data_IF_348737103810
#
_entry.id   IF_348737103810
#
_cell.length_a   1.000
_cell.length_b   1.000
_cell.length_c   1.000
_cell.angle_alpha   90.00
_cell.angle_beta   90.00
_cell.angle_gamma   90.00
#
_symmetry.space_group_name_H-M   'P 1'
#
loop_
_entity.id
_entity.type
_entity.pdbx_description
1 polymer ?
#
# COMPACT_ATOMS: atom_id res chain seq x y z
N UNK A 1 -6.52 -1.72 7.36
CA UNK A 1 -4.86 -1.54 6.81
C UNK A 1 -4.29 -0.85 7.48
N UNK A 2 -4.69 0.15 8.60
CA UNK A 2 -4.32 0.99 9.35
C UNK A 2 -3.15 0.20 10.49
N UNK A 3 -1.87 0.61 10.54
CA UNK A 3 -1.20 -0.48 11.33
C UNK A 3 -0.82 -1.43 11.24
N UNK A 4 -1.01 -1.72 9.54
CA UNK A 4 -0.31 -3.03 9.34
C UNK A 4 0.80 -2.91 7.91
N UNK A 5 1.39 -3.72 7.80
CA UNK A 5 2.32 -3.60 6.84
C UNK A 5 3.06 -2.20 6.92
N UNK A 6 3.34 -1.25 8.43
CA UNK A 6 4.21 -0.45 8.55
C UNK A 6 3.10 0.75 8.45
N UNK A 7 1.87 0.68 7.71
CA UNK A 7 1.07 1.90 7.35
C UNK A 7 0.78 2.84 8.57
N UNK A 8 1.25 3.89 8.53
CA UNK A 8 1.36 4.48 10.15
C UNK A 8 -0.09 5.75 9.87
N UNK A 9 -0.20 6.24 8.26
CA UNK A 9 -0.96 7.13 8.02
C UNK A 9 -1.51 7.12 6.80
N UNK A 10 -2.69 7.95 6.23
CA UNK A 10 -3.33 7.74 4.72
C UNK A 10 -3.23 8.22 3.67
N UNK A 11 -2.50 9.23 4.18
CA UNK A 11 -1.98 10.22 2.99
C UNK A 11 -0.65 10.89 2.72
N UNK A 12 -0.17 11.08 1.77
CA UNK A 12 1.40 11.05 1.69
C UNK A 12 1.02 12.50 0.32
N UNK A 13 2.45 13.20 0.97
CA UNK A 13 2.31 14.58 0.06
C UNK A 13 3.27 14.08 -1.06
N UNK A 14 3.30 14.45 -2.35
CA UNK A 14 4.24 14.46 -2.90
C UNK A 14 5.49 15.29 -2.89
N UNK A 15 7.11 15.03 -3.33
CA UNK A 15 8.16 15.70 -2.79
C UNK A 15 8.44 17.24 -3.10
N UNK A 16 7.10 17.49 -3.96
CA UNK A 16 6.84 19.03 -4.50
C UNK A 16 5.91 19.67 -3.57
N UNK A 17 5.09 18.70 -2.58
CA UNK A 17 3.78 19.31 -2.17
C UNK A 17 2.95 19.83 -2.79
N UNK A 18 2.63 19.59 -3.96
CA UNK A 18 1.72 19.51 -5.25
C UNK A 18 0.62 18.88 -5.31
N UNK A 19 0.95 17.64 -4.93
CA UNK A 19 -0.59 16.40 -5.17
C UNK A 19 0.01 15.82 -3.84
N UNK A 20 -1.17 15.08 -3.22
CA UNK A 20 -1.57 14.17 -2.07
C UNK A 20 -1.96 12.76 -3.02
N UNK A 21 -1.20 11.64 -2.72
CA UNK A 21 -1.80 10.03 -2.45
C UNK A 21 -2.03 9.55 -1.38
N UNK A 22 -3.28 9.30 -1.86
CA UNK A 22 -3.97 8.50 -0.54
C UNK A 22 -4.76 7.46 -0.39
N UNK A 23 -5.09 7.01 0.75
CA UNK A 23 -5.91 5.59 0.30
C UNK A 23 -7.51 5.92 1.34
N UNK A 24 -8.50 5.02 -0.14
CA UNK A 24 -9.98 5.23 -0.14
C UNK A 24 -10.01 3.93 -0.16
N UNK A 25 -10.87 3.24 1.33
CA UNK A 25 -11.43 2.40 2.18
C UNK A 25 -12.88 2.50 1.78
N UNK A 26 -13.76 1.30 1.26
CA UNK A 26 -14.85 0.98 1.39
C UNK A 26 -15.12 -0.18 2.25
N UNK A 27 -15.84 -0.24 2.70
CA UNK A 27 -16.19 -0.91 3.99
C UNK A 27 -17.87 -1.52 4.00
N UNK A 28 -18.19 -1.21 2.77
CA UNK A 28 -20.11 -1.33 2.82
C UNK A 28 -20.37 -2.22 3.05
N UNK A 29 -20.01 -4.12 1.95
CA UNK A 29 -20.05 -4.99 2.53
C UNK A 29 -19.44 -5.77 3.48
N UNK A 30 -18.81 -5.13 4.30
CA UNK A 30 -17.92 -5.74 5.49
C UNK A 30 -19.23 -6.03 6.53
N UNK A 31 -18.98 -7.46 6.98
CA UNK A 31 -20.22 -7.84 8.10
C UNK A 31 -19.96 -7.13 9.12
N UNK A 32 -21.32 -6.37 10.10
CA UNK A 32 -21.28 -5.98 10.94
C UNK A 32 -21.00 -6.79 11.96
N UNK A 33 -20.18 -6.94 13.00
CA UNK A 33 -19.95 -7.91 13.72
C UNK A 33 -20.39 -7.10 15.12
N UNK A 34 -21.40 -7.30 16.35
CA UNK A 34 -22.07 -6.92 17.35
C UNK A 34 -20.94 -6.99 18.39
N UNK A 35 -20.55 -5.32 19.17
CA UNK A 35 -19.89 -4.95 20.41
C UNK A 35 -21.11 -5.02 21.78
N UNK A 36 -21.05 -5.38 22.23
CA UNK A 36 -21.86 -4.69 23.24
C UNK A 36 -20.56 -3.86 24.60
N UNK A 37 -21.12 -2.56 24.85
CA UNK A 37 -20.67 -1.38 25.31
C UNK A 37 -21.20 -1.24 26.87
N UNK A 38 -20.14 -1.70 27.34
CA UNK A 38 -20.76 -2.20 29.01
C UNK A 38 -19.97 -1.02 30.10
N UNK A 39 -19.82 -0.03 29.10
CA UNK A 39 -19.83 0.94 29.86
C UNK A 39 -20.80 2.07 30.44
N UNK A 40 -22.05 1.76 29.37
CA UNK A 40 -23.11 2.31 29.54
C UNK A 40 -24.05 1.50 30.73
N UNK A 41 -24.74 2.48 31.30
CA UNK A 41 -25.90 2.11 32.54
C UNK A 41 -26.66 0.65 32.10
N UNK A 42 -26.86 0.70 30.57
CA UNK A 42 -27.28 -0.49 30.32
C UNK A 42 -26.64 -1.11 28.71
N UNK A 43 -26.46 -2.18 29.11
CA UNK A 43 -25.55 -2.44 27.73
C UNK A 43 -25.83 -1.88 26.49
N UNK A 44 -25.41 -1.45 25.89
CA UNK A 44 -25.84 -1.16 23.95
C UNK A 44 -25.11 -2.15 23.57
N UNK A 45 -25.60 -2.13 22.02
CA UNK A 45 -25.15 -2.90 21.17
C UNK A 45 -24.15 -1.64 20.40
N UNK A 46 -23.30 -1.94 20.30
CA UNK A 46 -22.43 -1.19 19.04
C UNK A 46 -21.59 -2.22 18.29
N UNK A 47 -22.10 -1.96 16.73
CA UNK A 47 -22.06 -2.83 15.81
C UNK A 47 -20.89 -1.77 14.81
N UNK A 48 -19.85 -2.64 14.82
CA UNK A 48 -18.39 -2.50 14.02
C UNK A 48 -18.36 -3.06 12.50
N UNK A 49 -17.78 -2.92 11.49
CA UNK A 49 -17.37 -3.35 10.55
C UNK A 49 -16.22 -4.28 11.01
N UNK A 50 -16.54 -5.63 10.33
CA UNK A 50 -14.95 -6.32 11.55
C UNK A 50 -15.36 -8.05 10.22
N UNK A 51 -14.49 -8.05 9.22
CA UNK A 51 -14.41 -9.60 9.15
C UNK A 51 -14.09 -10.58 9.66
N UNK A 52 -14.91 -11.17 9.62
CA UNK A 52 -14.51 -12.73 10.24
C UNK A 52 -13.40 -13.60 9.53
N UNK A 53 -12.73 -14.52 9.80
CA UNK A 53 -11.87 -15.48 8.93
C UNK A 53 -12.94 -15.58 7.83
N UNK A 54 -12.21 -16.00 6.49
CA UNK A 54 -12.98 -16.31 5.26
C UNK A 54 -13.91 -15.41 4.83
N UNK A 55 -14.45 -14.37 5.61
CA UNK A 55 -15.81 -13.39 5.26
C UNK A 55 -14.96 -12.09 4.38
N UNK A 56 -16.03 -11.89 3.77
CA UNK A 56 -15.43 -10.55 2.63
C UNK A 56 -14.87 -9.48 3.25
N UNK A 57 -13.68 -8.87 3.05
CA UNK A 57 -13.05 -7.95 3.50
C UNK A 57 -13.41 -6.74 2.78
N UNK A 58 -13.09 -5.60 3.20
CA UNK A 58 -12.95 -4.07 2.95
C UNK A 58 -12.00 -4.21 1.17
N UNK A 59 -12.36 -3.24 0.56
CA UNK A 59 -12.05 -2.65 -0.61
C UNK A 59 -11.24 -1.19 -0.36
N UNK A 60 -9.88 -1.30 -0.45
CA UNK A 60 -8.80 -0.48 -0.90
C UNK A 60 -8.46 0.11 -1.96
N UNK A 61 -8.65 1.46 -2.49
CA UNK A 61 -8.04 1.89 -3.85
C UNK A 61 -7.21 3.31 -3.70
N UNK A 62 -6.19 3.55 -4.42
CA UNK A 62 -5.14 4.85 -3.89
C UNK A 62 -5.60 5.85 -5.27
N UNK A 63 -5.36 7.22 -4.72
CA UNK A 63 -6.02 7.87 -5.42
C UNK A 63 -5.10 9.42 -5.11
N UNK A 64 -4.54 9.81 -6.12
CA UNK A 64 -4.00 11.33 -6.35
C UNK A 64 -4.04 12.39 -6.37
N UNK A 65 -4.61 13.32 -5.24
CA UNK A 65 -5.41 14.59 -5.26
C UNK A 65 -4.29 15.44 -5.96
N UNK A 66 -5.23 16.35 -6.74
CA UNK A 66 -4.34 18.08 -7.01
C UNK A 66 -4.89 18.73 -6.11
N UNK A 67 -4.57 19.58 -5.61
CA UNK A 67 -5.41 20.64 -4.76
C UNK A 67 -5.74 21.59 -5.58
N UNK A 68 -4.82 22.06 -6.63
CA UNK A 68 -4.86 23.55 -7.25
C UNK A 68 -5.83 23.71 -8.38
N UNK A 69 -6.20 21.81 -8.93
CA UNK A 69 -7.56 21.50 -10.08
C UNK A 69 -8.45 21.19 -9.49
N UNK A 70 -8.21 20.42 -7.88
CA UNK A 70 -9.57 19.85 -7.30
C UNK A 70 -10.05 18.76 -7.90
N UNK A 71 -9.01 18.36 -8.42
CA UNK A 71 -9.42 17.09 -9.14
C UNK A 71 -8.75 15.71 -8.69
N UNK A 72 -9.24 14.33 -8.79
CA UNK A 72 -8.60 13.26 -7.75
C UNK A 72 -8.25 12.40 -9.43
N UNK A 73 -7.69 11.54 -9.45
CA UNK A 73 -7.15 10.26 -10.37
C UNK A 73 -6.83 8.91 -9.25
N UNK A 74 -7.86 8.21 -9.48
CA UNK A 74 -7.40 6.79 -8.83
C UNK A 74 -6.06 5.54 -9.90
N UNK A 75 -5.49 5.50 -9.36
CA UNK A 75 -4.93 4.06 -10.17
C UNK A 75 -5.71 3.16 -10.38
N UNK A 76 -5.12 2.72 -11.81
CA UNK A 76 -6.20 1.55 -12.65
C UNK A 76 -5.42 0.39 -12.06
N UNK A 77 -5.22 0.19 -11.12
CA UNK A 77 -4.76 -0.96 -10.35
C UNK A 77 -5.58 -2.57 -10.75
N UNK A 78 -7.08 -2.56 -11.17
CA UNK A 78 -8.06 -3.67 -11.35
C UNK A 78 -8.62 -3.74 -10.15
N UNK A 79 -9.37 -5.17 -9.87
CA UNK A 79 -10.23 -5.40 -8.79
C UNK A 79 -9.77 -5.29 -7.61
N UNK A 80 -9.85 -4.46 -6.75
CA UNK A 80 -9.53 -4.20 -5.19
C UNK A 80 -9.84 -5.30 -4.48
N UNK A 81 -10.89 -6.30 -4.76
CA UNK A 81 -10.89 -7.77 -4.07
C UNK A 81 -10.00 -8.58 -3.70
N UNK A 82 -9.65 -9.39 -2.68
CA UNK A 82 -8.73 -9.85 -1.75
C UNK A 82 -7.16 -9.29 -1.92
N UNK A 83 -7.24 -8.36 -2.10
CA UNK A 83 -5.56 -7.54 -2.35
C UNK A 83 -5.76 -6.29 -1.28
N UNK A 84 -4.11 -6.46 -1.11
CA UNK A 84 -3.78 -5.05 -0.41
C UNK A 84 -3.01 -4.20 -1.19
N UNK A 85 -3.17 -2.86 -1.10
CA UNK A 85 -2.08 -1.89 -1.62
C UNK A 85 -1.42 -1.36 -0.09
N UNK A 86 -0.21 -1.11 -0.32
CA UNK A 86 0.78 -0.92 0.99
C UNK A 86 1.56 -0.03 0.29
N UNK A 87 2.32 0.28 1.51
CA UNK A 87 3.98 0.90 1.04
C UNK A 87 4.00 2.41 0.10
N UNK A 88 3.22 3.00 -0.15
CA UNK A 88 3.39 3.93 -1.06
C UNK A 88 4.33 4.80 -0.53
N UNK A 89 4.81 4.85 -1.98
CA UNK A 89 6.17 5.53 -2.41
C UNK A 89 6.13 6.92 -3.70
N UNK A 90 6.31 8.35 -3.28
CA UNK A 90 6.86 8.69 -4.85
C UNK A 90 7.97 8.90 -5.31
N UNK A 91 8.28 8.83 -6.59
CA UNK A 91 9.46 8.93 -7.46
C UNK A 91 9.81 10.41 -6.67
N UNK A 92 10.96 10.95 -6.84
CA UNK A 92 11.70 12.02 -6.68
C UNK A 92 11.41 13.24 -7.84
N UNK A 93 11.19 12.72 -8.60
CA UNK A 93 10.68 13.71 -9.65
C UNK A 93 9.07 13.77 -9.68
N UNK A 94 8.02 13.46 -8.85
CA UNK A 94 6.45 13.54 -8.65
C UNK A 94 5.96 12.92 -9.65
N UNK A 95 6.51 12.04 -10.47
CA UNK A 95 5.63 11.72 -11.87
C UNK A 95 5.30 10.30 -12.01
N UNK A 96 6.00 9.42 -10.75
CA UNK A 96 5.72 8.16 -10.30
C UNK A 96 4.86 7.96 -9.26
N UNK A 97 4.20 7.02 -8.87
CA UNK A 97 3.81 6.24 -7.75
C UNK A 97 4.17 4.94 -7.43
N UNK A 98 4.76 4.76 -6.03
CA UNK A 98 5.21 3.24 -6.18
C UNK A 98 4.29 3.04 -4.89
N UNK A 99 3.74 1.56 -5.09
CA UNK A 99 3.50 0.69 -3.87
C UNK A 99 3.78 -0.74 -4.02
N UNK A 100 3.45 -1.09 -2.49
CA UNK A 100 3.80 -3.10 -3.03
C UNK A 100 2.09 -3.41 -3.06
N UNK A 101 1.64 -4.60 -4.19
CA UNK A 101 0.65 -5.14 -4.27
C UNK A 101 0.91 -6.55 -3.17
N UNK A 102 0.21 -6.34 -2.30
CA UNK A 102 -0.23 -7.89 -1.55
C UNK A 102 -1.48 -8.90 -1.75
N UNK A 103 -0.66 -10.14 -2.11
CA UNK A 103 -2.32 -10.96 -2.17
C UNK A 103 -2.87 -10.81 -0.71
N UNK A 104 -4.33 -11.73 -0.65
CA UNK A 104 -5.09 -11.57 0.21
C UNK A 104 -4.28 -12.60 1.70
N UNK A 105 -3.65 -14.27 0.69
CA UNK A 105 -3.13 -14.79 1.48
C UNK A 105 -1.74 -14.55 2.02
N UNK A 106 -1.21 -12.85 1.80
CA UNK A 106 -0.12 -12.38 1.76
C UNK A 106 0.96 -13.22 2.02
N UNK A 107 1.42 -13.88 0.86
CA UNK A 107 2.65 -14.76 0.29
C UNK A 107 2.88 -14.30 -0.93
N UNK A 108 2.45 -13.39 -1.12
CA UNK A 108 2.92 -12.77 -2.67
C UNK A 108 2.53 -11.51 -3.16
N UNK A 109 3.92 -11.12 -3.02
CA UNK A 109 3.93 -9.03 -2.80
C UNK A 109 4.33 -8.81 -4.34
N UNK A 110 4.23 -7.78 -4.65
CA UNK A 110 4.45 -6.97 -6.20
C UNK A 110 5.10 -5.18 -6.00
N UNK A 111 6.13 -5.15 -6.54
CA UNK A 111 6.38 -3.75 -6.67
C UNK A 111 6.03 -3.15 -7.69
N UNK A 112 4.47 -2.15 -7.82
CA UNK A 112 4.06 -2.17 -9.11
C UNK A 112 4.49 -0.61 -9.04
N UNK A 113 4.88 -0.07 -10.17
CA UNK A 113 4.56 1.66 -10.72
C UNK A 113 4.26 1.82 -11.60
N UNK A 114 2.89 3.35 -11.00
CA UNK A 114 2.04 3.81 -11.86
C UNK A 114 2.27 5.22 -12.12
N UNK A 115 1.69 5.70 -13.10
CA UNK A 115 1.77 7.25 -13.83
C UNK A 115 0.54 8.12 -12.51
N UNK A 116 1.49 9.20 -12.21
CA UNK A 116 0.71 10.28 -11.58
C UNK A 116 0.25 10.96 -12.26
N UNK A 117 0.10 11.22 -13.50
CA UNK A 117 -0.29 11.82 -14.77
C UNK A 117 -1.98 11.07 -15.13
N UNK A 118 -1.89 9.90 -15.25
CA UNK A 118 -2.95 8.74 -15.76
C UNK A 118 -3.32 7.96 -14.91
N UNK A 119 -2.62 7.67 -13.86
CA UNK A 119 -3.32 7.16 -12.97
C UNK A 119 -2.86 5.12 -13.28
N UNK A 120 -2.33 4.88 -14.85
CA UNK A 120 -2.12 3.96 -15.68
C UNK A 120 -0.73 2.94 -14.71
N UNK A 121 -0.85 1.52 -14.83
CA UNK A 121 0.82 0.67 -14.71
C UNK A 121 1.41 0.65 -15.23
N UNK A 122 2.72 1.42 -15.15
CA UNK A 122 3.74 1.52 -16.31
C UNK A 122 4.51 0.18 -15.77
N UNK A 123 4.32 -0.99 -15.24
CA UNK A 123 4.95 -2.25 -14.31
C UNK A 123 4.93 -2.35 -13.04
N UNK A 124 5.30 -3.78 -13.55
CA UNK A 124 5.87 -4.36 -11.91
C UNK A 124 7.19 -4.30 -11.93
N UNK A 125 8.27 -3.95 -11.20
CA UNK A 125 9.21 -3.93 -10.93
C UNK A 125 10.11 -5.22 -11.09
N UNK A 126 9.57 -6.01 -9.62
CA UNK A 126 9.55 -7.59 -9.09
C UNK A 126 9.10 -7.64 -8.25
N UNK A 127 8.75 -9.18 -7.92
CA UNK A 127 7.83 -10.49 -7.49
C UNK A 127 8.57 -10.99 -5.97
N UNK A 128 8.28 -10.93 -4.79
CA UNK A 128 8.54 -11.68 -4.18
C UNK A 128 7.28 -12.49 -3.46
N UNK A 129 7.73 -13.67 -3.43
CA UNK A 129 7.25 -14.97 -3.17
C UNK A 129 7.33 -15.72 -1.64
N UNK A 130 6.65 -16.27 -1.05
CA UNK A 130 7.13 -16.92 0.32
C UNK A 130 6.50 -18.21 0.44
N UNK A 131 6.18 -19.64 0.47
CA UNK A 131 5.51 -20.17 0.97
C UNK A 131 4.61 -20.29 2.19
N UNK A 132 5.32 -19.50 3.11
CA UNK A 132 4.41 -19.17 4.18
C UNK A 132 3.95 -17.71 4.22
N UNK A 133 4.46 -16.44 4.39
CA UNK A 133 3.80 -15.29 3.79
C UNK A 133 5.35 -14.14 3.34
N UNK A 134 4.44 -13.29 3.05
CA UNK A 134 5.78 -12.21 2.64
C UNK A 134 5.15 -11.01 3.29
N UNK A 135 5.82 -10.11 4.61
CA UNK A 135 5.29 -9.06 5.04
C UNK A 135 6.01 -7.81 4.77
N UNK A 136 5.70 -6.78 3.87
CA UNK A 136 6.20 -5.66 3.49
C UNK A 136 6.06 -5.01 4.49
N UNK A 137 7.14 -4.22 5.22
CA UNK A 137 6.99 -3.24 6.57
C UNK A 137 7.05 -1.58 6.11
N UNK A 138 7.88 -1.57 5.21
CA UNK A 138 8.35 -0.23 5.05
C UNK A 138 8.15 -0.28 3.34
N UNK A 139 8.11 0.78 2.88
CA UNK A 139 7.89 1.78 1.65
C UNK A 139 9.75 1.47 1.16
N UNK A 140 9.54 1.71 -0.23
CA UNK A 140 10.99 2.03 -1.05
C UNK A 140 11.09 2.89 -0.54
N UNK A 141 12.89 3.21 -0.59
CA UNK A 141 13.72 4.81 -0.10
C UNK A 141 14.23 5.25 -1.36
N UNK A 142 14.55 5.66 -2.01
CA UNK A 142 15.06 6.45 -3.12
C UNK A 142 16.02 6.93 -2.19
N UNK A 143 17.58 6.64 -3.35
CA UNK A 143 18.85 7.44 -2.99
C UNK A 143 18.69 8.83 -3.11
N UNK A 144 19.35 9.72 -2.30
CA UNK A 144 18.85 11.41 -2.50
C UNK A 144 19.92 12.18 -3.48
N UNK A 145 20.46 10.93 -3.65
CA UNK A 145 22.05 11.54 -4.56
C UNK A 145 21.86 10.67 -5.83
N UNK A 146 20.67 9.60 -6.39
CA UNK A 146 21.27 9.29 -7.01
C UNK A 146 19.72 8.42 -7.45
N UNK A 147 18.73 8.96 -8.08
CA UNK A 147 17.44 8.90 -8.32
C UNK A 147 16.89 7.62 -9.37
N UNK A 148 17.92 7.28 -9.84
CA UNK A 148 17.95 5.84 -10.21
C UNK A 148 18.43 4.80 -9.21
N UNK A 149 18.46 4.70 -8.39
CA UNK A 149 18.07 3.31 -7.35
C UNK A 149 17.09 3.90 -6.13
N UNK A 150 17.17 3.15 -5.14
CA UNK A 150 15.93 2.72 -4.25
C UNK A 150 16.42 1.67 -3.19
N UNK A 151 16.45 1.38 -2.39
CA UNK A 151 16.57 0.37 -1.25
C UNK A 151 15.16 -0.17 -0.99
N UNK A 152 15.16 -1.40 -0.68
CA UNK A 152 14.01 -1.96 -0.29
C UNK A 152 14.24 -2.81 0.50
N UNK A 153 13.34 -3.18 1.73
CA UNK A 153 13.73 -3.96 3.09
C UNK A 153 13.12 -5.16 2.74
N UNK A 154 13.03 -6.24 3.13
CA UNK A 154 13.15 -7.62 2.85
C UNK A 154 13.65 -8.84 3.67
N UNK A 155 12.60 -9.80 3.97
CA UNK A 155 13.06 -11.42 4.62
C UNK A 155 13.40 -12.42 4.01
N UNK A 156 13.73 -12.32 2.68
CA UNK A 156 13.32 -13.23 1.69
C UNK A 156 14.48 -14.56 1.77
N UNK A 157 15.69 -14.09 2.49
CA UNK A 157 16.14 -14.55 3.14
C UNK A 157 16.73 -14.96 4.21
N UNK A 158 15.55 -14.99 5.18
CA UNK A 158 15.01 -15.64 6.76
C UNK A 158 15.75 -14.47 7.57
N UNK A 159 16.16 -13.46 7.14
CA UNK A 159 16.40 -12.36 7.85
C UNK A 159 16.17 -10.66 7.35
N UNK A 160 15.64 -9.65 8.02
CA UNK A 160 15.64 -8.60 7.45
C UNK A 160 16.46 -7.90 7.21
N UNK A 161 16.80 -7.64 5.59
CA UNK A 161 18.03 -6.90 5.11
C UNK A 161 17.79 -6.17 4.16
N UNK A 162 18.57 -4.96 4.08
CA UNK A 162 18.28 -4.19 2.54
C UNK A 162 18.60 -4.84 1.48
N UNK A 163 17.91 -4.36 0.46
CA UNK A 163 18.35 -4.56 -0.79
C UNK A 163 18.33 -3.25 -1.38
N UNK A 164 19.67 -2.70 -2.41
CA UNK A 164 19.84 -2.17 -3.58
C UNK A 164 19.07 -2.41 -4.85
N UNK A 165 17.86 -1.54 -5.36
CA UNK A 165 17.43 -1.98 -6.68
C UNK A 165 18.05 -0.89 -7.55
N UNK A 166 17.82 -0.65 -8.88
CA UNK A 166 17.61 0.13 -9.68
C UNK A 166 15.98 0.56 -10.28
N UNK A 167 15.85 1.38 -11.14
CA UNK A 167 14.49 2.14 -10.99
C UNK A 167 13.75 0.95 -12.34
N UNK A 168 15.10 0.17 -12.81
CA UNK A 168 14.29 -1.04 -14.05
C UNK A 168 14.01 -2.39 -13.49
N UNK A 169 13.97 -2.32 -11.80
CA UNK A 169 13.57 -3.72 -11.39
C UNK A 169 14.93 -4.86 -10.84
N UNK A 170 15.52 -3.77 -11.75
CA UNK A 170 16.98 -5.40 -10.88
C UNK A 170 17.95 -4.85 -10.06
N UNK A 171 17.76 -5.89 -9.24
CA UNK A 171 18.62 -6.28 -7.92
C UNK A 171 19.93 -6.14 -8.51
N UNK A 172 20.53 -4.63 -7.99
CA UNK A 172 21.89 -4.28 -7.53
C UNK A 172 22.78 -5.30 -6.63
N UNK A 173 22.14 -5.21 -5.25
CA UNK A 173 23.21 -6.05 -4.45
C UNK A 173 22.12 -6.19 -3.34
N UNK A 174 22.49 -6.80 -2.51
CA UNK A 174 22.14 -6.78 -0.62
C UNK A 174 23.32 -5.87 -0.16
N UNK A 175 22.70 -5.36 0.63
CA UNK A 175 23.59 -4.55 1.85
C UNK A 175 23.75 -4.71 2.90
#
# INVERSE_FOLDING_TARGET
HRNEFGISKGAYWSPKGDLLAFYRMDESMVTQYPLVDITARVGELNNVRYPMAGMTSHKVTVGIYNPETQKTIYLNAGDPTDRYFTNISWAPDAKSLYLIELNRDQNHAKLCQYSVETGELIGTLFEETHPKYVEPQHPIVFLPWDNSKFIYQSQRDGFNHLYLYGTDGKLVKQL
#
